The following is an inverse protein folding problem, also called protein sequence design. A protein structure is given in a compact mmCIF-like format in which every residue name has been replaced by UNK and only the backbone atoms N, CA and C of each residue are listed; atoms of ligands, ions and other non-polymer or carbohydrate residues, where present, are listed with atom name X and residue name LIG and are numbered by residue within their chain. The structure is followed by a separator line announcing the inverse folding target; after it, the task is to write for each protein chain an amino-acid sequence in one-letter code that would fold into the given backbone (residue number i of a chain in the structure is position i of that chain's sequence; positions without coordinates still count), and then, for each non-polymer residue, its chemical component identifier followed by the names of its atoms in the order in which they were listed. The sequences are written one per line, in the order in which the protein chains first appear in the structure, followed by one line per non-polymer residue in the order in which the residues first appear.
data_IF_775546422592
#
_entry.id   IF_775546422592
#
_cell.length_a   1.000
_cell.length_b   1.000
_cell.length_c   1.000
_cell.angle_alpha   90.00
_cell.angle_beta   90.00
_cell.angle_gamma   90.00
#
_symmetry.space_group_name_H-M   'P 1'
#
loop_
_entity.id
_entity.type
_entity.pdbx_description
1 polymer ?
#
# COMPACT_ATOMS: atom_id res chain seq x y z
N UNK A 1 -19.54 17.31 -3.79
CA UNK A 1 -18.26 17.11 -4.62
C UNK A 1 -18.75 16.81 -5.98
N UNK A 2 -20.35 16.78 -6.10
CA UNK A 2 -20.18 17.20 -7.71
C UNK A 2 -20.38 18.81 -8.13
N UNK A 3 -21.05 19.44 -7.25
CA UNK A 3 -20.71 21.45 -6.98
C UNK A 3 -19.28 21.37 -7.25
N UNK A 4 -18.59 21.05 -6.80
CA UNK A 4 -17.17 21.47 -6.32
C UNK A 4 -16.45 21.29 -7.36
N UNK A 5 -16.31 19.74 -7.58
CA UNK A 5 -15.48 18.95 -9.22
C UNK A 5 -16.07 18.65 -9.85
N UNK A 6 -17.19 19.25 -10.37
CA UNK A 6 -17.67 18.90 -11.68
C UNK A 6 -17.68 17.30 -12.04
N UNK A 7 -18.37 16.85 -13.31
CA UNK A 7 -18.52 15.46 -14.11
C UNK A 7 -16.89 15.16 -13.68
N UNK A 8 -15.55 15.88 -13.90
CA UNK A 8 -14.41 15.69 -14.26
C UNK A 8 -14.19 15.10 -12.29
N UNK A 9 -14.66 15.10 -11.49
CA UNK A 9 -14.69 13.84 -10.31
C UNK A 9 -14.41 12.45 -10.92
N UNK A 10 -14.79 12.04 -11.65
CA UNK A 10 -15.08 10.67 -12.56
C UNK A 10 -14.06 10.61 -13.50
N UNK A 11 -13.45 11.35 -14.17
CA UNK A 11 -11.69 11.38 -14.51
C UNK A 11 -10.76 11.06 -13.58
N UNK A 12 -10.18 9.81 -13.73
CA UNK A 12 -9.01 9.96 -12.85
C UNK A 12 -7.89 10.02 -13.81
N UNK A 13 -6.84 10.03 -13.10
CA UNK A 13 -5.48 10.53 -13.63
C UNK A 13 -4.70 8.70 -14.29
N UNK A 14 -4.74 8.88 -15.22
CA UNK A 14 -4.24 7.12 -16.00
C UNK A 14 -2.76 7.17 -15.65
N UNK A 15 -2.99 6.41 -14.55
CA UNK A 15 -1.32 5.83 -14.45
C UNK A 15 -1.02 4.30 -15.49
N UNK A 16 -0.04 4.34 -15.95
CA UNK A 16 0.12 3.08 -16.34
C UNK A 16 -0.15 1.72 -15.51
N UNK A 17 -0.77 0.82 -16.50
CA UNK A 17 -1.32 -0.11 -16.11
C UNK A 17 -0.59 -1.34 -15.73
N UNK A 18 -0.54 -1.64 -14.07
CA UNK A 18 0.33 -2.38 -13.54
C UNK A 18 0.46 -3.39 -14.35
N UNK A 19 2.16 -4.20 -14.06
CA UNK A 19 2.45 -5.70 -14.56
C UNK A 19 1.40 -6.46 -13.95
N UNK A 20 1.11 -7.63 -14.43
CA UNK A 20 0.76 -9.03 -13.86
C UNK A 20 1.17 -9.23 -12.71
N UNK A 21 2.33 -8.87 -12.35
CA UNK A 21 3.05 -9.35 -11.03
C UNK A 21 2.70 -8.64 -9.61
N UNK A 22 2.66 -7.33 -9.96
CA UNK A 22 2.25 -6.35 -8.97
C UNK A 22 0.95 -7.03 -8.84
N UNK A 23 0.03 -7.18 -9.47
CA UNK A 23 -1.37 -7.53 -9.41
C UNK A 23 -1.41 -8.75 -8.56
N UNK A 24 -0.80 -9.37 -8.74
CA UNK A 24 -0.15 -10.45 -7.81
C UNK A 24 0.19 -10.39 -6.29
N UNK A 25 1.09 -9.44 -6.24
CA UNK A 25 1.54 -9.03 -5.29
C UNK A 25 0.71 -8.20 -4.30
N UNK A 26 -0.63 -7.34 -4.91
CA UNK A 26 -1.62 -6.94 -4.13
C UNK A 26 -2.21 -7.70 -3.47
N UNK A 27 -2.59 -9.23 -4.34
CA UNK A 27 -3.39 -10.10 -3.59
C UNK A 27 -2.61 -10.58 -2.63
N UNK A 28 -1.27 -10.93 -2.54
CA UNK A 28 -0.55 -11.41 -1.44
C UNK A 28 -0.58 -10.18 -0.15
N UNK A 29 -0.41 -9.23 -0.09
CA UNK A 29 -0.68 -8.11 0.67
C UNK A 29 -1.80 -7.92 1.01
N UNK A 30 -2.66 -8.10 0.61
CA UNK A 30 -4.78 -8.71 1.43
C UNK A 30 -4.38 -9.51 2.05
N UNK A 31 -4.20 -10.64 1.57
CA UNK A 31 -4.39 -12.23 2.69
C UNK A 31 -3.00 -12.69 3.62
N UNK A 32 -1.68 -12.06 2.88
CA UNK A 32 -0.74 -12.55 3.58
C UNK A 32 -0.19 -13.70 2.83
N UNK A 33 0.81 -14.57 3.42
CA UNK A 33 1.42 -15.94 2.68
C UNK A 33 0.23 -16.93 3.61
N UNK A 34 0.10 -16.77 4.84
CA UNK A 34 -0.36 -17.84 5.49
C UNK A 34 -2.34 -17.78 5.05
N UNK A 35 -2.50 -16.81 4.44
CA UNK A 35 -4.12 -16.72 3.82
C UNK A 35 -3.79 -17.13 2.68
N UNK A 36 -3.33 -16.71 1.77
CA UNK A 36 -2.92 -17.53 0.69
C UNK A 36 -3.14 -19.06 0.70
N UNK A 37 -2.55 -19.12 1.45
CA UNK A 37 -2.15 -21.13 1.53
C UNK A 37 -3.53 -21.23 1.84
N UNK A 38 -4.47 -20.15 3.19
CA UNK A 38 -5.79 -20.60 3.63
C UNK A 38 -6.89 -20.77 2.15
N UNK A 39 -6.76 -19.91 1.24
CA UNK A 39 -7.65 -19.85 0.42
C UNK A 39 -6.90 -20.84 -0.53
N UNK A 40 -5.76 -21.63 -0.97
CA UNK A 40 -5.39 -22.64 -1.62
C UNK A 40 -6.09 -23.81 -1.06
N UNK A 41 -5.60 -24.33 0.29
CA UNK A 41 -6.37 -25.55 1.47
C UNK A 41 -7.80 -25.23 1.16
N UNK A 42 -8.75 -23.92 1.28
CA UNK A 42 -10.34 -24.04 1.45
C UNK A 42 -10.80 -24.68 -0.14
N UNK A 43 -9.51 -24.05 -1.08
CA UNK A 43 -10.03 -24.64 -2.92
C UNK A 43 -10.19 -25.86 -2.62
N UNK A 44 -9.19 -26.60 -2.47
CA UNK A 44 -8.51 -28.04 -2.25
C UNK A 44 -9.76 -29.03 -1.46
N UNK A 45 -10.35 -28.17 0.09
CA UNK A 45 -11.35 -28.80 0.49
C UNK A 45 -12.21 -28.78 -0.28
N UNK A 46 -12.81 -27.87 -0.96
CA UNK A 46 -14.03 -27.65 -1.50
C UNK A 46 -13.77 -29.22 -2.91
N UNK A 47 -13.36 -29.27 -3.29
CA UNK A 47 -12.81 -30.44 -4.59
C UNK A 47 -12.91 -31.57 -3.66
N UNK A 48 -12.35 -31.94 -2.86
CA UNK A 48 -12.26 -33.33 -2.09
C UNK A 48 -13.44 -33.83 -1.38
N UNK A 49 -13.64 -32.60 -0.94
CA UNK A 49 -15.38 -32.83 0.26
C UNK A 49 -16.57 -32.66 -0.78
N UNK A 50 -16.67 -32.90 -2.10
CA UNK A 50 -17.96 -32.58 -3.03
C UNK A 50 -18.77 -33.86 -2.71
N UNK A 51 -18.43 -34.71 -2.25
CA UNK A 51 -19.75 -35.76 -2.31
C UNK A 51 -19.84 -36.00 -1.15
N UNK A 52 -19.08 -35.27 0.18
CA UNK A 52 -19.78 -35.50 1.12
C UNK A 52 -21.09 -34.49 1.22
N UNK A 53 -22.14 -35.18 1.90
CA UNK A 53 -23.54 -34.48 1.87
C UNK A 53 -23.34 -33.55 3.07
N UNK A 54 -22.65 -32.29 2.94
CA UNK A 54 -22.65 -31.16 3.99
C UNK A 54 -24.37 -30.74 4.30
N UNK A 55 -24.58 -31.57 5.69
CA UNK A 55 -26.26 -31.70 5.88
C UNK A 55 -27.23 -30.78 5.42
N UNK A 56 -27.88 -31.10 4.34
CA UNK A 56 -28.93 -30.46 4.14
C UNK A 56 -30.26 -29.68 4.49
N UNK A 57 -30.21 -28.66 5.34
CA UNK A 57 -30.93 -27.91 5.55
C UNK A 57 -32.48 -28.19 4.81
N UNK A 58 -33.82 -28.19 5.08
CA UNK A 58 -35.29 -28.38 4.05
C UNK A 58 -35.45 -27.89 3.29
N UNK A 59 -35.95 -28.07 1.94
CA UNK A 59 -36.10 -27.50 0.61
C UNK A 59 -36.26 -25.96 0.57
N UNK A 60 -36.55 -25.18 1.65
CA UNK A 60 -36.53 -23.88 1.62
C UNK A 60 -35.17 -23.11 2.12
N UNK A 61 -34.77 -23.72 2.91
CA UNK A 61 -33.28 -23.10 3.16
C UNK A 61 -32.46 -23.73 2.04
N UNK A 62 -32.50 -24.70 1.48
CA UNK A 62 -31.55 -24.81 0.04
C UNK A 62 -31.42 -23.42 -0.66
N UNK A 63 -32.92 -23.32 -1.49
CA UNK A 63 -32.84 -21.96 -2.44
C UNK A 63 -32.36 -21.06 -1.42
N UNK A 64 -32.16 -20.42 -0.46
CA UNK A 64 -32.13 -19.34 0.46
C UNK A 64 -30.78 -19.38 0.35
N UNK A 65 -29.83 -20.70 0.79
CA UNK A 65 -28.74 -21.01 0.61
C UNK A 65 -27.93 -20.55 -0.72
N UNK A 66 -28.47 -21.27 -1.67
CA UNK A 66 -28.23 -20.93 -3.34
C UNK A 66 -28.56 -19.46 -3.51
N UNK A 67 -29.25 -19.10 -3.24
CA UNK A 67 -29.16 -17.72 -3.14
C UNK A 67 -28.11 -16.57 -3.25
N UNK A 68 -28.01 -17.03 -1.73
CA UNK A 68 -26.81 -16.28 -0.87
C UNK A 68 -25.18 -16.80 -1.51
N UNK A 69 -25.35 -17.70 -2.03
CA UNK A 69 -23.90 -18.09 -2.80
C UNK A 69 -23.84 -18.14 -4.07
N UNK A 70 -24.83 -17.24 -4.38
CA UNK A 70 -24.69 -16.35 -5.84
C UNK A 70 -24.55 -14.99 -5.84
N UNK A 71 -24.87 -14.82 -4.68
CA UNK A 71 -25.09 -13.07 -4.40
C UNK A 71 -23.34 -13.27 -3.95
N UNK A 72 -22.99 -13.87 -3.13
CA UNK A 72 -21.02 -13.69 -2.48
C UNK A 72 -20.44 -13.81 -3.97
N UNK A 73 -21.11 -14.65 -4.65
CA UNK A 73 -19.71 -14.76 -6.15
C UNK A 73 -20.15 -13.29 -6.97
N UNK A 74 -21.46 -13.10 -7.42
CA UNK A 74 -21.26 -11.46 -7.87
C UNK A 74 -21.23 -10.83 -6.69
N UNK A 75 -20.75 -10.83 -5.61
CA UNK A 75 -20.05 -9.72 -4.80
C UNK A 75 -18.91 -9.40 -4.83
N UNK A 76 -18.04 -10.51 -5.39
CA UNK A 76 -16.73 -11.32 -5.38
C UNK A 76 -16.43 -10.64 -6.53
N UNK A 77 -17.05 -10.95 -7.70
CA UNK A 77 -17.34 -10.36 -9.10
C UNK A 77 -17.06 -8.60 -9.76
N UNK A 78 -18.20 -8.08 -8.85
CA UNK A 78 -18.34 -6.64 -8.94
C UNK A 78 -16.14 -6.17 -8.14
N UNK A 79 -16.38 -6.70 -7.35
CA UNK A 79 -15.10 -5.90 -6.51
C UNK A 79 -14.00 -6.54 -7.28
N UNK A 80 -14.03 -7.49 -7.97
CA UNK A 80 -12.79 -7.84 -9.02
C UNK A 80 -12.44 -6.76 -9.99
N UNK A 81 -13.57 -7.18 -10.45
CA UNK A 81 -14.01 -5.89 -11.51
C UNK A 81 -13.38 -4.65 -11.23
N UNK A 82 -13.71 -3.76 -10.44
CA UNK A 82 -13.61 -2.58 -9.80
C UNK A 82 -11.75 -2.67 -9.55
N UNK A 83 -11.29 -3.75 -9.00
CA UNK A 83 -10.09 -3.96 -9.45
C UNK A 83 -9.21 -4.16 -10.19
N UNK A 84 -10.04 -4.79 -11.11
CA UNK A 84 -9.69 -4.67 -12.69
C UNK A 84 -9.35 -3.48 -13.23
N UNK A 85 -10.32 -2.67 -13.42
CA UNK A 85 -10.55 -1.12 -13.51
C UNK A 85 -9.30 0.04 -13.05
N UNK A 86 -9.29 0.03 -11.81
CA UNK A 86 -8.22 0.50 -10.87
C UNK A 86 -7.34 0.16 -10.00
N UNK A 87 -6.24 -0.86 -10.51
CA UNK A 87 -5.76 -1.67 -10.40
C UNK A 87 -4.27 -1.50 -8.93
N UNK A 88 -4.10 -0.15 -8.96
CA UNK A 88 -3.22 0.40 -8.04
C UNK A 88 -3.77 0.66 -6.67
N UNK A 89 -5.08 0.39 -6.89
CA UNK A 89 -5.91 0.63 -5.51
C UNK A 89 -6.17 -0.47 -4.70
N UNK A 90 -5.27 -1.50 -4.14
CA UNK A 90 -5.79 -2.74 -3.81
C UNK A 90 -6.47 -2.61 -2.50
N UNK A 91 -7.25 -1.75 -1.91
CA UNK A 91 -7.88 -1.41 -1.29
C UNK A 91 -9.85 -2.21 -1.76
N UNK A 92 -9.59 -2.10 -3.45
CA UNK A 92 -10.92 -2.64 -3.74
C UNK A 92 -10.91 -4.33 -3.77
N UNK A 93 -10.16 -5.04 -2.91
CA UNK A 93 -10.31 -5.90 -2.45
C UNK A 93 -10.29 -6.66 -1.37
N UNK A 94 -10.56 -5.48 -0.62
CA UNK A 94 -10.77 -5.56 0.91
C UNK A 94 -12.51 -5.98 0.98
N UNK A 95 -13.27 -5.53 0.43
CA UNK A 95 -14.76 -6.51 0.64
C UNK A 95 -15.14 -7.54 0.13
N UNK A 96 -13.96 -7.97 -0.96
CA UNK A 96 -13.63 -9.86 -1.25
C UNK A 96 -13.80 -10.91 0.53
N UNK A 97 -13.00 -10.21 1.44
CA UNK A 97 -12.80 -10.77 1.93
C UNK A 97 -14.24 -11.75 3.30
N UNK A 98 -15.15 -10.72 3.36
CA UNK A 98 -16.42 -11.51 4.06
C UNK A 98 -16.98 -12.18 3.40
N UNK A 99 -17.36 -11.74 1.66
CA UNK A 99 -17.46 -12.73 1.47
C UNK A 99 -17.34 -14.22 0.77
N UNK A 100 -16.07 -14.38 0.63
CA UNK A 100 -15.35 -15.27 0.81
C UNK A 100 -14.99 -16.50 1.35
N UNK A 101 -15.26 -15.92 2.86
CA UNK A 101 -15.64 -16.32 4.06
C UNK A 101 -16.68 -16.57 4.24
N UNK A 102 -17.54 -16.11 4.18
CA UNK A 102 -19.02 -16.91 3.98
C UNK A 102 -19.34 -17.74 3.02
N UNK A 103 -18.91 -17.76 1.72
CA UNK A 103 -19.02 -19.20 0.85
C UNK A 103 -18.11 -20.32 1.22
N UNK A 104 -16.90 -19.94 2.01
CA UNK A 104 -16.01 -21.12 2.77
C UNK A 104 -16.96 -21.72 3.55
N UNK A 105 -17.20 -20.97 4.45
CA UNK A 105 -18.38 -21.80 5.35
C UNK A 105 -19.59 -22.07 5.26
N UNK A 106 -20.22 -22.07 3.54
CA UNK A 106 -21.44 -22.87 3.30
C UNK A 106 -21.00 -23.83 2.26
N UNK A 107 -19.33 -24.39 1.85
CA UNK A 107 -19.36 -25.67 1.19
C UNK A 107 -17.90 -26.35 1.36
N UNK A 108 -17.44 -25.73 3.06
CA UNK A 108 -16.24 -26.70 3.70
C UNK A 108 -17.15 -27.37 5.17
N UNK A 109 -16.78 -28.28 5.74
CA UNK A 109 -16.93 -28.72 7.16
C UNK A 109 -16.63 -28.11 8.18
N UNK A 110 -17.11 -27.65 8.96
CA UNK A 110 -16.70 -27.02 10.41
C UNK A 110 -15.62 -27.15 11.07
N UNK A 111 -15.06 -28.08 10.84
CA UNK A 111 -13.66 -28.60 11.19
C UNK A 111 -12.47 -27.64 10.36
N UNK A 112 -12.72 -27.83 8.91
CA UNK A 112 -11.92 -27.34 7.97
C UNK A 112 -12.01 -25.64 8.13
N UNK A 113 -13.36 -25.66 7.91
CA UNK A 113 -12.97 -23.92 8.33
C UNK A 113 -12.47 -23.35 9.49
N UNK A 114 -12.63 -23.80 10.91
CA UNK A 114 -11.37 -23.42 11.38
C UNK A 114 -10.11 -23.09 11.58
N UNK A 115 -9.68 -24.20 11.07
CA UNK A 115 -8.32 -24.11 10.24
C UNK A 115 -8.14 -23.14 9.28
N UNK A 116 -8.62 -22.96 8.68
CA UNK A 116 -8.88 -22.13 7.39
C UNK A 116 -9.24 -20.38 8.32
N UNK A 117 -9.80 -20.13 9.61
CA UNK A 117 -9.61 -19.24 9.77
C UNK A 117 -8.54 -18.99 11.11
N UNK A 118 -8.42 -20.08 11.73
CA UNK A 118 -6.81 -19.92 12.31
C UNK A 118 -5.83 -19.64 11.66
N UNK A 119 -5.20 -19.57 10.10
CA UNK A 119 -4.85 -19.22 9.38
C UNK A 119 -4.87 -17.80 8.79
N UNK A 120 -6.44 -17.18 8.37
CA UNK A 120 -6.17 -15.81 8.54
C UNK A 120 -5.97 -15.40 9.58
N UNK A 121 -6.25 -15.54 10.52
CA UNK A 121 -6.09 -14.81 11.86
C UNK A 121 -4.96 -14.79 12.20
N UNK A 122 -3.75 -15.92 11.98
CA UNK A 122 -2.22 -15.88 11.97
C UNK A 122 -1.62 -14.98 11.02
N UNK A 123 -1.93 -14.71 9.38
CA UNK A 123 -1.39 -14.32 8.78
C UNK A 123 -0.67 -13.16 8.59
N UNK A 124 -1.30 -12.01 9.24
CA UNK A 124 -0.89 -10.80 9.78
C UNK A 124 0.10 -10.56 10.77
N UNK A 125 0.51 -11.55 11.37
CA UNK A 125 1.60 -11.78 12.33
C UNK A 125 2.21 -12.39 11.97
N UNK A 126 2.43 -13.25 11.49
CA UNK A 126 3.65 -15.13 11.46
C UNK A 126 4.62 -14.78 10.67
N UNK A 127 4.01 -14.51 8.77
CA UNK A 127 4.50 -14.91 7.74
C UNK A 127 4.24 -13.55 6.51
N UNK A 128 5.89 -12.82 6.34
CA UNK A 128 5.63 -12.04 5.36
C UNK A 128 6.43 -11.90 4.77
N UNK A 129 6.57 -10.99 3.27
CA UNK A 129 7.85 -11.19 2.17
C UNK A 129 8.25 -9.27 2.68
N UNK A 130 9.37 -9.10 2.48
CA UNK A 130 9.63 -7.76 2.80
C UNK A 130 11.23 -7.25 1.43
N UNK A 131 11.36 -6.26 1.08
CA UNK A 131 12.57 -6.02 0.38
C UNK A 131 13.99 -5.81 1.66
N UNK A 132 14.55 -6.69 1.37
CA UNK A 132 15.94 -6.93 1.60
C UNK A 132 16.60 -7.75 2.61
N UNK A 133 16.02 -8.11 4.01
CA UNK A 133 16.29 -8.87 4.66
C UNK A 133 15.24 -10.22 4.67
N UNK A 134 15.65 -11.16 4.84
CA UNK A 134 15.29 -12.54 4.65
C UNK A 134 16.18 -13.41 3.64
N UNK A 135 15.03 -14.88 3.50
CA UNK A 135 15.37 -15.93 2.12
C UNK A 135 14.94 -15.32 0.64
N UNK A 136 15.91 -15.18 0.36
CA UNK A 136 16.00 -14.41 -1.27
C UNK A 136 14.89 -15.29 -2.42
N UNK A 137 13.54 -14.62 -2.14
CA UNK A 137 12.40 -15.46 -3.38
C UNK A 137 12.31 -14.97 -4.54
N UNK A 138 13.19 -15.71 -5.32
CA UNK A 138 13.18 -15.44 -6.97
C UNK A 138 14.66 -14.49 -7.43
N UNK A 139 14.23 -13.96 -8.22
CA UNK A 139 15.64 -12.84 -8.87
C UNK A 139 15.39 -11.75 -8.33
N UNK A 140 13.82 -11.16 -8.05
CA UNK A 140 13.71 -9.62 -7.41
C UNK A 140 14.01 -9.81 -5.61
N UNK A 141 14.41 -8.42 -5.65
CA UNK A 141 15.01 -8.02 -3.91
C UNK A 141 13.76 -8.47 -2.71
N UNK A 142 13.04 -9.41 -3.48
CA UNK A 142 11.70 -9.76 -2.47
C UNK A 142 12.01 -10.84 -1.54
N UNK A 143 12.21 -10.57 0.17
CA UNK A 143 12.91 -11.76 0.62
C UNK A 143 11.73 -12.54 1.83
N UNK A 144 12.04 -13.60 1.73
CA UNK A 144 11.03 -14.42 2.85
C UNK A 144 11.19 -14.14 4.60
N UNK A 145 9.91 -13.70 5.37
CA UNK A 145 10.53 -13.04 6.79
C UNK A 145 9.72 -13.95 7.77
N UNK A 146 10.13 -14.35 8.78
CA UNK A 146 9.03 -15.11 10.13
C UNK A 146 8.59 -13.27 10.59
N UNK A 147 8.79 -12.72 10.24
CA UNK A 147 7.60 -11.28 10.18
C UNK A 147 6.38 -11.13 9.70
N UNK A 148 5.02 -11.36 10.18
CA UNK A 148 3.93 -10.72 9.77
C UNK A 148 4.14 -9.49 8.95
N UNK A 149 2.98 -8.92 8.00
CA UNK A 149 2.99 -7.73 7.38
C UNK A 149 2.38 -6.91 8.26
N UNK A 150 2.20 -6.85 9.49
CA UNK A 150 1.53 -5.61 9.90
C UNK A 150 3.16 -5.28 11.54
N UNK A 151 3.90 -6.41 11.70
CA UNK A 151 4.79 -6.53 12.18
C UNK A 151 6.14 -5.71 11.30
N UNK A 152 6.04 -6.12 10.06
CA UNK A 152 6.92 -5.30 8.92
C UNK A 152 6.05 -4.09 8.80
N UNK A 153 5.20 -3.52 8.56
CA UNK A 153 4.85 -2.13 8.44
C UNK A 153 4.72 -1.36 9.67
N UNK A 154 5.20 -2.12 11.49
CA UNK A 154 5.26 -0.91 12.08
C UNK A 154 6.72 -0.98 12.19
N UNK A 155 7.73 -2.05 11.76
CA UNK A 155 9.38 -1.40 11.62
C UNK A 155 9.64 -0.26 10.72
N UNK A 156 9.24 -0.50 9.65
CA UNK A 156 9.10 0.77 8.74
C UNK A 156 8.36 1.87 9.10
N UNK A 157 7.21 2.12 9.66
CA UNK A 157 6.76 3.60 10.29
C UNK A 157 7.69 3.48 11.65
N UNK A 158 8.44 2.96 12.36
CA UNK A 158 9.42 3.62 13.30
C UNK A 158 11.13 3.90 12.38
N UNK A 159 11.47 3.30 11.47
CA UNK A 159 12.34 3.65 10.86
C UNK A 159 12.03 4.84 9.82
N UNK A 160 11.10 5.29 9.40
CA UNK A 160 10.67 6.47 8.67
C UNK A 160 10.94 7.62 9.23
N UNK A 161 9.61 7.39 10.66
CA UNK A 161 10.10 8.38 11.79
C UNK A 161 11.48 8.46 12.46
N UNK A 162 12.14 7.67 12.67
CA UNK A 162 13.52 7.73 13.30
C UNK A 162 14.44 8.74 11.41
N UNK A 163 14.27 8.43 10.57
CA UNK A 163 15.11 9.08 9.62
C UNK A 163 14.04 10.58 9.31
N UNK A 164 13.01 10.75 9.61
CA UNK A 164 12.29 11.96 9.78
C UNK A 164 12.88 12.54 10.64
N UNK A 165 13.26 12.18 11.92
CA UNK A 165 13.63 13.04 13.18
C UNK A 165 15.02 13.50 12.73
N UNK A 166 15.65 12.35 12.23
CA UNK A 166 17.26 12.83 11.83
C UNK A 166 17.20 14.12 10.98
N UNK A 167 16.50 14.29 9.84
CA UNK A 167 16.70 14.91 9.01
C UNK A 167 16.06 16.35 9.44
N UNK A 168 15.45 16.04 10.20
CA UNK A 168 14.55 17.25 11.17
C UNK A 168 15.49 18.19 11.90
N UNK A 169 16.01 17.16 12.70
CA UNK A 169 17.52 17.52 13.55
C UNK A 169 18.21 18.30 12.68
N UNK A 170 19.13 17.42 11.90
CA UNK A 170 20.19 17.86 10.75
C UNK A 170 19.68 19.41 10.14
N UNK A 171 17.95 19.61 9.41
CA UNK A 171 17.34 20.63 9.21
C UNK A 171 17.84 21.83 10.16
N UNK A 172 17.51 21.52 11.87
CA UNK A 172 17.49 22.48 12.45
C UNK A 172 19.06 23.33 12.68
N UNK A 173 20.19 22.67 12.87
CA UNK A 173 21.38 22.86 12.29
C UNK A 173 21.81 23.90 11.12
N UNK A 174 20.61 24.47 10.30
CA UNK A 174 20.85 25.56 8.95
C UNK A 174 20.30 26.58 9.30
N UNK A 175 21.11 27.28 8.66
CA UNK A 175 20.48 28.94 8.72
C UNK A 175 19.27 29.39 8.39
N UNK A 176 18.96 30.25 8.54
CA UNK A 176 16.95 30.91 7.59
C UNK A 176 17.51 30.61 6.42
N UNK A 177 17.98 31.25 6.00
CA UNK A 177 18.88 31.28 4.23
C UNK A 177 19.04 29.94 3.79
N UNK A 178 18.09 28.86 4.63
CA UNK A 178 18.47 27.24 3.58
C UNK A 178 16.80 26.88 3.77
N UNK A 179 17.00 26.52 2.25
CA UNK A 179 15.22 25.71 1.76
C UNK A 179 15.62 24.54 1.19
N UNK A 180 14.71 23.48 1.54
CA UNK A 180 14.79 22.61 1.25
C UNK A 180 13.42 21.82 0.40
N UNK A 181 13.66 21.20 -0.58
CA UNK A 181 13.00 21.23 -1.57
C UNK A 181 12.79 19.54 -1.09
N UNK A 182 10.98 19.21 -0.49
CA UNK A 182 10.69 17.99 -0.09
C UNK A 182 9.36 17.20 -0.82
N UNK A 183 9.26 18.22 -1.92
CA UNK A 183 8.01 17.25 -3.18
C UNK A 183 7.03 16.54 -2.32
N UNK A 184 6.74 15.34 -2.47
CA UNK A 184 5.90 14.18 -2.33
C UNK A 184 5.45 14.02 -0.56
N UNK A 185 6.58 14.39 -0.26
CA UNK A 185 6.98 13.57 1.35
C UNK A 185 6.79 15.56 2.00
N UNK A 186 6.01 16.45 1.55
CA UNK A 186 6.02 18.05 2.22
C UNK A 186 4.82 18.10 3.05
N UNK A 187 3.89 17.18 3.11
CA UNK A 187 2.60 17.38 4.22
C UNK A 187 3.63 16.44 5.63
N UNK A 188 4.26 15.75 5.36
CA UNK A 188 4.90 14.80 6.36
C UNK A 188 6.09 15.69 7.00
N UNK A 189 6.68 16.95 6.31
CA UNK A 189 7.36 17.88 7.09
C UNK A 189 6.44 18.63 7.33
N UNK A 190 5.55 18.97 7.16
CA UNK A 190 4.43 20.14 7.26
C UNK A 190 3.75 19.28 9.28
N UNK A 191 3.08 18.09 9.21
CA UNK A 191 2.83 17.64 9.83
C UNK A 191 4.05 17.55 10.65
N UNK A 192 5.22 17.17 10.88
CA UNK A 192 6.39 16.93 11.83
C UNK A 192 6.64 18.68 12.62
N UNK A 193 6.23 19.63 11.58
CA UNK A 193 6.98 21.07 12.23
C UNK A 193 5.61 21.45 12.82
N UNK A 194 4.82 20.96 12.99
CA UNK A 194 3.73 20.96 13.58
C UNK A 194 3.77 20.77 15.01
N UNK A 195 4.06 19.43 15.19
CA UNK A 195 4.40 18.94 16.33
C UNK A 195 5.95 19.26 17.37
N UNK A 196 6.17 20.20 16.00
CA UNK A 196 7.76 20.66 16.88
C UNK A 196 8.34 21.78 16.27
N UNK A 197 7.48 22.93 17.30
CA UNK A 197 7.37 24.30 16.99
C UNK A 197 9.43 25.04 16.68
N UNK A 198 10.03 24.34 17.30
CA UNK A 198 11.40 24.67 17.26
C UNK A 198 12.23 24.51 16.15
N UNK A 199 10.83 23.93 14.74
CA UNK A 199 11.67 23.72 13.99
C UNK A 199 12.02 24.59 12.57
N UNK A 200 13.24 25.75 12.58
CA UNK A 200 13.75 26.74 11.94
C UNK A 200 14.12 26.54 10.48
N UNK A 201 13.79 25.52 10.02
CA UNK A 201 13.55 24.91 8.28
C UNK A 201 12.72 25.38 7.42
N UNK A 202 12.84 26.32 6.46
CA UNK A 202 11.82 26.46 5.56
C UNK A 202 11.69 25.24 4.69
N UNK A 203 10.96 24.38 4.70
CA UNK A 203 10.67 23.34 3.87
C UNK A 203 9.78 23.72 2.87
N UNK A 204 10.00 23.02 1.12
CA UNK A 204 9.13 23.89 0.46
C UNK A 204 8.56 22.06 -0.42
N UNK A 205 7.28 22.10 -1.19
CA UNK A 205 6.66 20.98 -1.96
C UNK A 205 6.85 20.73 -2.81
N UNK A 206 7.77 21.70 -4.06
CA UNK A 206 7.83 21.72 -5.34
C UNK A 206 9.27 23.29 -5.68
N UNK A 207 9.64 23.28 -6.53
CA UNK A 207 10.32 24.48 -6.79
C UNK A 207 10.64 24.43 -8.79
N UNK A 208 10.00 25.09 -8.90
CA UNK A 208 10.02 25.72 -10.23
C UNK A 208 10.98 26.72 -10.80
N UNK A 209 10.94 26.85 -11.87
CA UNK A 209 11.99 27.53 -12.52
C UNK A 209 12.09 28.55 -11.81
N UNK A 210 10.78 29.86 -11.94
CA UNK A 210 10.86 31.00 -11.60
C UNK A 210 11.13 31.01 -9.92
N UNK A 211 10.56 30.25 -9.40
CA UNK A 211 10.98 29.76 -8.10
C UNK A 211 12.42 30.25 -7.44
N UNK A 212 13.23 29.31 -8.52
CA UNK A 212 14.52 29.21 -8.36
C UNK A 212 15.43 30.41 -8.41
N UNK A 213 15.55 30.73 -9.48
CA UNK A 213 15.90 31.63 -9.79
C UNK A 213 15.51 32.94 -8.76
N UNK A 214 14.41 33.49 -8.46
CA UNK A 214 13.98 34.49 -7.31
C UNK A 214 14.28 34.52 -5.83
N UNK A 215 14.92 33.00 -5.76
CA UNK A 215 15.13 32.73 -4.47
C UNK A 215 16.64 32.07 -4.52
N UNK A 216 17.44 33.15 -5.36
CA UNK A 216 19.16 32.85 -5.45
C UNK A 216 19.60 33.11 -4.61
N UNK A 217 19.21 33.95 -3.02
CA UNK A 217 20.18 34.39 -1.89
C UNK A 217 20.07 33.33 -1.15
N UNK A 218 19.16 32.17 -1.51
CA UNK A 218 18.61 31.07 -0.36
C UNK A 218 19.76 29.63 -0.61
N UNK A 219 20.51 29.25 0.21
CA UNK A 219 20.88 27.95 0.12
C UNK A 219 20.21 26.62 -0.27
N UNK A 220 19.69 26.53 -1.64
CA UNK A 220 18.86 25.33 -1.80
C UNK A 220 19.44 23.79 -1.86
N UNK A 221 18.70 22.94 -1.20
CA UNK A 221 19.18 21.88 -1.08
C UNK A 221 18.05 20.82 -1.56
N UNK A 222 17.75 19.83 -2.19
CA UNK A 222 16.74 18.48 -2.27
C UNK A 222 17.11 17.50 -1.13
N UNK A 223 16.03 16.83 -0.80
CA UNK A 223 15.70 15.97 -0.13
C UNK A 223 16.44 14.72 -0.30
N UNK A 224 16.54 14.02 -1.41
CA UNK A 224 16.40 13.00 -1.78
C UNK A 224 16.35 12.56 -3.33
N UNK A 225 16.71 11.59 -4.14
CA UNK A 225 17.50 11.54 -5.15
C UNK A 225 15.22 11.69 -6.16
N UNK A 226 14.58 10.60 -5.20
CA UNK A 226 13.29 10.65 -5.40
C UNK A 226 12.70 12.01 -5.83
N UNK A 227 13.09 12.86 -4.85
CA UNK A 227 12.43 14.03 -5.01
C UNK A 227 12.55 15.04 -6.09
N UNK A 228 13.96 14.81 -6.15
CA UNK A 228 14.54 15.27 -7.23
C UNK A 228 13.75 15.27 -8.98
N UNK A 229 13.48 13.76 -8.69
CA UNK A 229 12.84 13.63 -10.43
C UNK A 229 11.46 13.62 -9.98
N UNK A 230 10.93 13.91 -8.96
CA UNK A 230 9.19 14.23 -8.47
C UNK A 230 9.08 15.63 -8.56
N UNK A 231 10.40 16.28 -8.59
CA UNK A 231 10.26 17.93 -8.94
C UNK A 231 10.01 18.13 -10.46
N UNK A 232 11.09 17.39 -11.35
CA UNK A 232 11.05 17.51 -12.65
C UNK A 232 9.69 16.91 -13.34
N UNK A 233 9.03 15.97 -12.69
CA UNK A 233 7.81 15.17 -13.57
C UNK A 233 6.81 16.37 -13.30
N UNK A 234 7.00 17.25 -11.72
CA UNK A 234 5.26 18.23 -11.75
C UNK A 234 5.97 19.64 -12.56
N UNK A 235 7.18 20.01 -12.66
CA UNK A 235 7.25 21.20 -12.89
C UNK A 235 8.35 21.63 -14.29
N UNK A 236 8.95 20.04 -14.68
CA UNK A 236 9.53 19.99 -15.38
C UNK A 236 10.98 20.60 -15.34
N UNK A 237 11.27 20.52 -14.27
CA UNK A 237 12.67 21.56 -13.63
C UNK A 237 13.48 20.64 -13.22
N UNK A 238 14.53 20.16 -13.22
CA UNK A 238 15.50 19.41 -12.63
C UNK A 238 16.48 19.69 -11.49
N UNK A 239 16.18 19.92 -10.22
CA UNK A 239 16.85 20.92 -9.80
C UNK A 239 18.71 19.87 -9.43
N UNK A 240 18.77 18.66 -9.71
CA UNK A 240 20.17 18.08 -9.73
C UNK A 240 20.66 18.48 -11.12
N UNK A 241 20.16 19.07 -12.32
CA UNK A 241 20.84 19.56 -13.39
C UNK A 241 21.49 21.03 -13.16
N UNK A 242 20.88 21.24 -12.28
CA UNK A 242 20.85 22.80 -11.84
C UNK A 242 22.55 22.66 -10.78
N UNK A 243 22.81 21.46 -10.45
CA UNK A 243 23.95 21.51 -9.04
C UNK A 243 23.90 21.83 -8.22
N UNK A 244 21.88 21.80 -7.55
CA UNK A 244 21.86 22.00 -6.15
C UNK A 244 22.42 20.26 -5.72
N UNK A 245 22.89 20.84 -4.48
CA UNK A 245 23.13 19.37 -3.31
C UNK A 245 21.75 18.57 -2.72
N UNK A 246 21.96 17.55 -3.00
CA UNK A 246 21.11 16.70 -2.10
C UNK A 246 21.23 16.74 -0.67
N UNK A 247 20.41 16.71 0.45
CA UNK A 247 20.45 17.51 1.50
C UNK A 247 20.76 16.23 2.39
N UNK A 248 20.48 14.81 1.83
CA UNK A 248 20.78 13.50 2.58
C UNK A 248 21.03 12.34 1.53
N UNK A 249 21.89 11.33 2.60
CA UNK A 249 22.54 10.17 1.36
C UNK A 249 21.52 9.13 1.52
N UNK A 250 20.03 9.66 1.97
CA UNK A 250 18.96 8.56 1.50
C UNK A 250 18.44 8.05 0.44
N UNK A 251 18.58 6.85 0.13
CA UNK A 251 18.07 6.58 -0.81
C UNK A 251 16.07 7.22 -1.00
N UNK A 252 15.36 6.78 0.13
CA UNK A 252 14.01 6.89 0.11
C UNK A 252 13.59 6.87 1.56
N UNK A 253 12.90 7.42 1.64
CA UNK A 253 12.12 7.46 3.28
C UNK A 253 10.82 6.93 3.99
#
# INVERSE_FOLDING_TARGET
VINRYGPAFFNYYHQQYPSPYIMIYHIYKLFGVLGSVAIALGIFFIYRDRNLKISSPGNENQNNLKALSITCVAAIFIYLLAYLYFPDQAGYLIPIIPFLLLLLQMKITVRHYRILLMLFLLSPFLVGIQKGSGIKLGPYESHFTLKGPTLINRELRLDRKKKLTEIIVSAQNLNDATKIVTASYYPLFQYATRLNPKLEGKFVGFMSRSDYNRDSLFTIYYLIDDVAEYNKTVTGFSLKNQGVKKFCDYKTL
#
